data_IF_030840491199
#
_entry.id   IF_030840491199
#
_cell.length_a   1.000
_cell.length_b   1.000
_cell.length_c   1.000
_cell.angle_alpha   90.00
_cell.angle_beta   90.00
_cell.angle_gamma   90.00
#
_symmetry.space_group_name_H-M   'P 1'
#
loop_
_entity.id
_entity.type
_entity.pdbx_description
1 polymer ?
#
# COMPACT_ATOMS: atom_id res chain seq x y z
N UNK A 1 -42.65 -2.66 -6.74
CA UNK A 1 -42.37 -0.86 -7.35
C UNK A 1 -40.81 -2.28 -7.95
N UNK A 2 -40.43 -1.35 -9.13
CA UNK A 2 -39.44 -2.16 -9.94
C UNK A 2 -38.04 -1.51 -8.70
N UNK A 3 -37.54 -2.39 -8.44
CA UNK A 3 -36.22 -2.46 -7.80
C UNK A 3 -34.69 -2.46 -8.96
N UNK A 4 -35.31 -1.83 -9.88
CA UNK A 4 -34.18 -2.49 -11.27
C UNK A 4 -34.06 -0.32 -11.57
N UNK A 5 -33.06 0.32 -11.55
CA UNK A 5 -32.56 1.21 -12.03
C UNK A 5 -31.52 1.00 -13.28
N UNK A 6 -31.42 2.07 -14.01
CA UNK A 6 -30.49 1.98 -15.25
C UNK A 6 -29.33 2.88 -14.69
N UNK A 7 -28.14 3.11 -14.51
CA UNK A 7 -26.85 3.53 -14.84
C UNK A 7 -26.32 3.18 -15.81
N UNK A 8 -25.50 4.18 -16.89
CA UNK A 8 -24.65 4.32 -17.77
C UNK A 8 -23.52 4.11 -17.72
N UNK A 9 -22.60 2.99 -18.19
CA UNK A 9 -21.28 2.76 -17.93
C UNK A 9 -20.47 2.17 -19.46
N UNK A 10 -19.12 2.51 -19.05
CA UNK A 10 -18.82 2.19 -20.54
C UNK A 10 -18.66 0.01 -20.72
N UNK A 11 -18.71 0.38 -22.35
CA UNK A 11 -19.29 -1.20 -22.53
C UNK A 11 -17.96 -1.80 -22.59
N UNK A 12 -17.30 -1.80 -22.28
CA UNK A 12 -16.00 -2.48 -21.92
C UNK A 12 -15.89 -2.95 -20.42
N UNK A 13 -16.03 -1.96 -19.60
CA UNK A 13 -16.62 -2.63 -18.30
C UNK A 13 -17.42 -2.97 -18.00
N UNK A 14 -18.71 -2.95 -18.95
CA UNK A 14 -20.02 -3.75 -18.35
C UNK A 14 -19.96 -5.27 -19.03
N UNK A 15 -18.94 -5.58 -20.26
CA UNK A 15 -18.70 -6.89 -20.64
C UNK A 15 -17.59 -7.32 -19.76
N UNK A 16 -16.55 -6.65 -18.99
CA UNK A 16 -15.75 -7.28 -18.48
C UNK A 16 -16.42 -8.15 -17.09
N UNK A 17 -17.44 -7.11 -16.57
CA UNK A 17 -17.61 -7.64 -15.14
C UNK A 17 -18.85 -8.61 -15.65
N UNK A 18 -19.51 -8.96 -16.68
CA UNK A 18 -20.62 -9.92 -17.40
C UNK A 18 -19.77 -11.13 -17.46
N UNK A 19 -18.89 -11.16 -17.88
CA UNK A 19 -17.62 -12.33 -18.62
C UNK A 19 -17.54 -12.98 -16.87
N UNK A 20 -16.72 -11.99 -16.15
CA UNK A 20 -16.24 -12.62 -14.88
C UNK A 20 -17.13 -12.56 -13.82
N UNK A 21 -18.54 -12.37 -13.79
CA UNK A 21 -19.66 -12.73 -13.07
C UNK A 21 -19.80 -14.00 -13.42
N UNK A 22 -20.12 -14.23 -14.64
CA UNK A 22 -20.27 -15.63 -15.35
C UNK A 22 -19.80 -17.07 -15.08
N UNK A 23 -18.09 -16.36 -15.11
CA UNK A 23 -17.11 -17.34 -15.15
C UNK A 23 -16.82 -17.62 -13.08
N UNK A 24 -17.94 -17.24 -12.44
CA UNK A 24 -17.64 -17.69 -10.91
C UNK A 24 -18.91 -18.10 -10.73
N UNK A 25 -19.68 -17.83 -11.81
CA UNK A 25 -21.54 -18.53 -11.09
C UNK A 25 -22.11 -17.52 -10.88
N UNK A 26 -21.79 -16.01 -10.52
CA UNK A 26 -22.66 -14.73 -9.76
C UNK A 26 -23.35 -14.58 -11.19
N UNK A 27 -24.49 -13.76 -10.00
CA UNK A 27 -25.48 -12.96 -10.47
C UNK A 27 -24.98 -11.84 -11.08
N UNK A 28 -25.07 -11.45 -12.22
CA UNK A 28 -24.94 -9.80 -12.54
C UNK A 28 -25.25 -9.06 -12.13
N UNK A 29 -26.83 -8.88 -11.74
CA UNK A 29 -27.29 -7.80 -10.95
C UNK A 29 -26.73 -7.68 -9.44
N UNK A 30 -26.56 -8.62 -8.89
CA UNK A 30 -25.80 -9.16 -7.39
C UNK A 30 -23.98 -8.14 -7.28
N UNK A 31 -23.82 -8.63 -8.30
CA UNK A 31 -22.08 -7.68 -8.67
C UNK A 31 -21.98 -6.74 -8.63
N UNK A 32 -23.25 -5.97 -10.01
CA UNK A 32 -23.34 -4.65 -10.27
C UNK A 32 -23.73 -4.28 -8.90
N UNK A 33 -24.71 -4.13 -8.08
CA UNK A 33 -25.11 -3.76 -6.74
C UNK A 33 -23.99 -3.69 -5.74
N UNK A 34 -23.51 -4.87 -5.62
CA UNK A 34 -22.40 -4.40 -4.16
C UNK A 34 -21.09 -4.11 -5.30
N UNK A 35 -20.87 -3.70 -5.90
CA UNK A 35 -20.13 -2.84 -6.77
C UNK A 35 -20.14 -1.67 -6.35
N UNK A 36 -21.61 -0.75 -6.65
CA UNK A 36 -21.72 0.13 -6.63
C UNK A 36 -22.05 0.68 -4.94
N UNK A 37 -22.12 -0.30 -3.99
CA UNK A 37 -22.16 -0.13 -2.27
C UNK A 37 -20.82 0.23 -2.54
N UNK A 38 -20.12 -0.67 -2.63
CA UNK A 38 -18.06 -0.43 -2.20
C UNK A 38 -17.86 0.84 -2.89
N UNK A 39 -18.15 1.17 -3.92
CA UNK A 39 -18.02 2.47 -4.67
C UNK A 39 -18.75 3.68 -4.07
N UNK A 40 -20.05 3.17 -3.57
CA UNK A 40 -20.44 4.97 -2.87
C UNK A 40 -19.43 4.71 -1.44
N UNK A 41 -19.02 3.65 -0.33
CA UNK A 41 -18.24 3.64 0.56
C UNK A 41 -16.75 4.52 0.25
N UNK A 42 -16.14 4.03 -0.60
CA UNK A 42 -15.18 4.86 -1.49
C UNK A 42 -15.44 6.36 -1.07
N UNK A 43 -16.50 6.62 -2.60
CA UNK A 43 -16.67 8.09 -2.61
C UNK A 43 -17.01 8.80 -0.98
N UNK A 44 -17.61 8.52 -0.01
CA UNK A 44 -18.20 8.97 0.88
C UNK A 44 -16.75 8.94 2.00
N UNK A 45 -15.36 8.53 1.94
CA UNK A 45 -14.24 8.33 2.16
C UNK A 45 -13.39 9.60 1.81
N UNK A 46 -14.28 10.24 0.56
CA UNK A 46 -13.14 11.36 -0.35
C UNK A 46 -12.04 10.89 -1.20
N UNK A 47 -12.68 9.69 -1.88
CA UNK A 47 -11.42 8.36 -2.34
C UNK A 47 -12.13 7.96 -3.74
N UNK A 48 -11.65 8.01 -5.14
CA UNK A 48 -11.76 7.54 -6.10
C UNK A 48 -11.74 5.73 -6.36
N UNK A 49 -12.93 4.95 -6.99
CA UNK A 49 -12.23 3.55 -7.13
C UNK A 49 -11.23 3.42 -7.36
N UNK A 50 -10.62 4.52 -8.42
CA UNK A 50 -9.03 4.35 -9.10
C UNK A 50 -8.05 4.36 -8.15
N UNK A 51 -7.51 5.18 -6.84
CA UNK A 51 -7.24 5.02 -6.07
C UNK A 51 -7.35 4.05 -4.85
N UNK A 52 -8.00 3.17 -4.66
CA UNK A 52 -8.40 1.63 -4.22
C UNK A 52 -7.81 0.42 -4.70
N UNK A 53 -7.72 0.51 -6.30
CA UNK A 53 -7.60 -0.65 -7.15
C UNK A 53 -6.34 -0.82 -6.67
N UNK A 54 -5.08 -0.10 -5.96
CA UNK A 54 -4.04 0.10 -5.72
C UNK A 54 -3.85 -1.24 -4.71
N UNK A 55 -4.49 -0.65 -3.71
CA UNK A 55 -4.79 -1.16 -2.46
C UNK A 55 -5.56 -3.04 -2.44
N UNK A 56 -6.15 -2.64 -3.61
CA UNK A 56 -6.78 -4.82 -3.67
C UNK A 56 -5.55 -5.43 -4.24
N UNK A 57 -4.82 -4.75 -4.99
CA UNK A 57 -3.19 -5.23 -5.69
C UNK A 57 -2.69 -5.25 -4.48
N UNK A 58 -2.18 -4.86 -3.42
CA UNK A 58 -1.96 -5.05 -2.41
C UNK A 58 -2.11 -5.78 -1.69
N UNK A 59 -3.42 -6.23 -1.59
CA UNK A 59 -4.46 -7.18 -0.24
C UNK A 59 -3.91 -8.32 -1.31
N UNK A 60 -3.74 -8.82 -2.26
CA UNK A 60 -3.24 -10.08 -2.88
C UNK A 60 -1.74 -10.06 -2.86
N UNK A 61 -0.91 -9.53 -2.45
CA UNK A 61 0.34 -9.89 -1.94
C UNK A 61 0.60 -10.14 -0.38
N UNK A 62 -0.46 -9.33 0.34
CA UNK A 62 -0.46 -9.48 1.87
C UNK A 62 -0.10 -10.95 2.34
N UNK A 63 -1.01 -11.85 2.05
CA UNK A 63 -0.60 -13.21 2.20
C UNK A 63 0.48 -14.30 2.30
N UNK A 64 1.37 -13.25 1.38
CA UNK A 64 2.47 -14.26 1.50
C UNK A 64 3.38 -14.22 2.99
N UNK A 65 3.10 -12.66 3.33
CA UNK A 65 4.16 -12.21 4.28
C UNK A 65 3.18 -12.59 5.86
N UNK A 66 3.71 -13.46 6.63
CA UNK A 66 3.07 -13.77 8.14
C UNK A 66 2.60 -12.54 8.83
N UNK A 67 1.70 -11.34 8.43
CA UNK A 67 1.24 -10.10 9.25
C UNK A 67 0.67 -10.38 10.13
N UNK A 68 0.74 -9.98 11.72
CA UNK A 68 -0.25 -10.10 12.08
C UNK A 68 -0.35 -8.02 12.97
N UNK A 69 -1.62 -7.81 12.60
CA UNK A 69 -1.78 -6.23 13.53
C UNK A 69 -1.82 -6.25 15.04
N UNK A 70 -1.01 -5.60 15.37
CA UNK A 70 -0.95 -5.43 16.92
C UNK A 70 -0.53 -3.38 17.05
N UNK A 71 -0.95 -3.38 18.37
CA UNK A 71 -0.74 -2.14 18.36
C UNK A 71 0.65 -1.55 18.89
N UNK A 72 1.01 -0.65 18.18
CA UNK A 72 2.59 -0.31 17.60
C UNK A 72 3.06 0.27 19.26
N UNK A 73 2.51 0.15 19.97
CA UNK A 73 2.79 0.72 21.44
C UNK A 73 3.83 -0.57 22.06
N UNK A 74 2.79 -1.79 22.14
CA UNK A 74 3.07 -3.16 23.19
C UNK A 74 4.04 -3.88 21.81
N UNK A 75 4.26 -3.76 20.52
CA UNK A 75 5.44 -3.96 20.05
C UNK A 75 6.67 -3.51 20.22
N UNK A 76 6.65 -1.74 20.09
CA UNK A 76 7.60 -1.32 21.03
C UNK A 76 8.60 -1.95 22.31
N UNK A 77 7.07 -2.30 22.99
CA UNK A 77 7.61 -2.44 24.74
C UNK A 77 7.88 -4.50 24.75
N UNK A 78 7.69 -5.07 23.17
CA UNK A 78 8.39 -6.41 23.33
C UNK A 78 9.57 -6.48 22.64
N UNK A 79 10.09 -5.26 21.76
CA UNK A 79 11.15 -5.54 21.08
C UNK A 79 12.15 -4.61 22.13
N UNK A 80 12.43 -5.06 23.01
CA UNK A 80 13.15 -4.61 23.90
C UNK A 80 15.33 -4.23 23.39
N UNK A 81 15.47 -4.90 22.30
CA UNK A 81 16.58 -5.24 20.97
C UNK A 81 16.27 -5.25 20.15
N UNK A 82 15.61 -3.57 19.49
CA UNK A 82 14.82 -3.54 18.04
C UNK A 82 16.05 -4.28 17.22
N UNK A 83 17.31 -2.97 17.19
CA UNK A 83 18.77 -3.21 15.66
C UNK A 83 18.72 -4.91 15.97
N UNK A 84 18.33 -5.76 16.90
CA UNK A 84 18.85 -6.83 16.23
C UNK A 84 18.20 -7.69 14.76
N UNK A 85 17.02 -7.03 14.89
CA UNK A 85 16.21 -6.98 13.78
C UNK A 85 15.80 -6.20 12.36
N UNK A 86 16.65 -5.24 12.62
CA UNK A 86 17.17 -4.24 11.39
C UNK A 86 17.61 -5.17 9.79
N UNK A 87 17.82 -6.54 9.98
CA UNK A 87 18.43 -7.10 9.07
C UNK A 87 16.90 -7.70 8.43
N UNK A 88 16.23 -8.39 9.02
CA UNK A 88 14.84 -8.91 8.64
C UNK A 88 13.88 -8.11 8.70
N UNK A 89 13.96 -7.18 9.20
CA UNK A 89 13.10 -6.08 8.76
C UNK A 89 13.41 -5.48 6.83
N UNK A 90 15.14 -5.11 6.88
CA UNK A 90 15.72 -5.06 5.37
C UNK A 90 15.20 -6.34 4.52
N UNK A 91 15.12 -7.23 4.82
CA UNK A 91 15.23 -8.76 3.62
C UNK A 91 13.24 -9.06 3.52
N UNK A 92 12.58 -8.98 4.77
CA UNK A 92 11.26 -8.74 4.91
C UNK A 92 10.89 -7.76 3.42
N UNK A 93 11.23 -6.41 3.70
CA UNK A 93 11.22 -5.23 2.71
C UNK A 93 11.37 -5.40 1.61
N UNK A 94 12.85 -6.06 1.27
CA UNK A 94 12.98 -6.56 0.20
C UNK A 94 12.23 -7.46 -0.86
N UNK A 95 11.88 -8.14 -0.17
CA UNK A 95 10.93 -9.36 -0.69
C UNK A 95 9.61 -9.14 -1.08
N UNK A 96 8.99 -8.09 -0.40
CA UNK A 96 8.00 -7.52 -0.67
C UNK A 96 7.89 -6.96 -1.56
N UNK A 97 9.06 -5.25 -1.88
CA UNK A 97 9.14 -5.33 -3.40
C UNK A 97 9.37 -5.38 -3.80
N UNK A 98 10.23 -6.75 -4.47
CA UNK A 98 10.57 -7.81 -5.03
C UNK A 98 9.21 -8.07 -6.03
N UNK A 99 7.84 -8.38 -4.77
CA UNK A 99 6.93 -9.16 -5.34
C UNK A 99 5.77 -8.22 -5.60
N UNK A 100 5.99 -7.00 -5.00
CA UNK A 100 5.26 -5.44 -5.41
C UNK A 100 5.50 -5.21 -7.07
N UNK A 101 7.02 -4.96 -7.25
CA UNK A 101 7.02 -4.91 -8.34
C UNK A 101 6.98 -5.70 -9.74
N UNK A 102 6.57 -6.68 -9.41
CA UNK A 102 5.60 -7.36 -10.70
C UNK A 102 4.38 -6.75 -10.83
N UNK A 103 3.66 -6.51 -9.87
CA UNK A 103 1.75 -5.91 -10.02
C UNK A 103 2.03 -4.62 -10.26
N UNK A 104 2.57 -3.23 -9.63
CA UNK A 104 2.66 -1.87 -9.87
C UNK A 104 4.06 -1.58 -10.06
N UNK A 105 4.21 0.04 -10.35
CA UNK A 105 4.89 0.90 -10.69
C UNK A 105 5.08 1.25 -9.47
N UNK A 106 6.98 1.46 -8.84
CA UNK A 106 6.97 2.24 -7.98
C UNK A 106 6.79 3.79 -7.28
N UNK A 107 6.24 4.14 -8.79
CA UNK A 107 5.72 5.89 -7.97
C UNK A 107 4.14 5.94 -8.73
N UNK A 108 3.37 4.47 -8.59
CA UNK A 108 2.37 3.85 -8.24
C UNK A 108 2.11 3.82 -6.45
N UNK A 109 3.33 3.47 -6.24
CA UNK A 109 3.21 2.90 -4.44
C UNK A 109 3.01 4.24 -3.73
N UNK A 110 4.48 5.12 -4.07
CA UNK A 110 4.77 6.10 -3.10
C UNK A 110 3.25 7.05 -3.44
N UNK A 111 3.20 7.89 -4.71
CA UNK A 111 2.32 8.55 -4.88
C UNK A 111 0.74 8.24 -4.07
N UNK A 112 0.54 7.22 -3.68
CA UNK A 112 -0.44 6.61 -3.19
C UNK A 112 0.11 6.12 -1.48
N UNK A 113 0.14 7.30 -0.36
CA UNK A 113 -0.15 7.50 0.95
C UNK A 113 -0.77 6.22 1.45
N UNK A 114 -2.15 5.90 1.32
CA UNK A 114 -2.72 5.18 1.67
C UNK A 114 -2.44 3.60 1.44
N UNK A 115 -1.75 2.81 0.53
CA UNK A 115 -0.46 2.05 0.26
C UNK A 115 0.46 1.45 1.13
N UNK A 116 1.24 2.68 0.86
CA UNK A 116 2.19 2.76 2.40
C UNK A 116 2.00 2.83 4.05
N UNK A 117 1.15 3.29 4.31
CA UNK A 117 -0.17 3.20 5.88
C UNK A 117 -0.36 1.66 5.56
N UNK A 118 -1.07 1.23 4.68
CA UNK A 118 -0.99 -0.24 4.98
C UNK A 118 0.41 -1.36 4.88
N UNK A 119 1.12 -0.91 4.43
CA UNK A 119 2.38 -1.94 4.95
C UNK A 119 3.59 -1.07 6.01
N UNK A 120 3.88 0.00 6.33
CA UNK A 120 4.72 0.37 7.24
C UNK A 120 3.37 1.75 8.30
N UNK A 121 3.51 1.35 9.76
CA UNK A 121 2.57 2.07 10.98
C UNK A 121 2.43 3.49 10.46
N UNK A 122 2.05 3.98 9.69
CA UNK A 122 2.19 5.58 9.51
C UNK A 122 1.26 6.31 10.04
N UNK A 123 0.89 7.24 10.55
CA UNK A 123 0.50 8.47 10.99
C UNK A 123 -0.40 9.22 9.72
N UNK A 124 1.30 10.19 8.93
CA UNK A 124 1.30 10.59 7.90
C UNK A 124 2.53 10.18 6.85
N UNK A 125 1.88 10.26 5.39
CA UNK A 125 2.96 9.78 4.48
C UNK A 125 2.58 10.77 3.34
N UNK A 126 4.01 11.47 3.28
CA UNK A 126 3.92 12.14 1.95
C UNK A 126 5.03 12.28 1.00
N UNK A 127 4.43 12.44 -0.34
CA UNK A 127 5.43 12.24 -1.18
C UNK A 127 5.26 13.30 -1.92
N UNK A 128 7.03 14.05 -1.83
CA UNK A 128 6.75 15.71 -2.83
C UNK A 128 8.19 15.74 -3.40
N UNK A 129 8.40 16.36 -4.44
CA UNK A 129 9.62 16.45 -4.62
C UNK A 129 10.79 15.18 -5.58
N UNK A 130 10.22 13.93 -4.94
CA UNK A 130 11.42 12.93 -5.03
C UNK A 130 11.61 12.67 -3.36
N UNK A 131 11.17 12.93 -2.69
CA UNK A 131 11.24 12.86 -1.26
C UNK A 131 10.10 12.46 -0.39
N UNK A 132 10.09 11.25 0.11
CA UNK A 132 8.85 10.39 0.67
C UNK A 132 9.46 10.52 1.97
N UNK A 133 8.02 11.21 3.05
CA UNK A 133 8.23 11.66 4.23
C UNK A 133 7.43 10.53 4.81
N UNK A 134 8.00 10.05 6.05
CA UNK A 134 7.01 9.21 7.07
C UNK A 134 7.20 9.29 8.53
N UNK A 135 5.77 9.53 8.72
CA UNK A 135 5.60 9.92 10.18
C UNK A 135 5.06 9.20 10.99
N UNK A 136 5.80 8.46 11.75
CA UNK A 136 5.64 7.33 13.08
C UNK A 136 4.44 7.73 13.82
N UNK A 137 3.58 7.16 14.49
CA UNK A 137 2.98 7.29 16.07
C UNK A 137 4.06 7.78 17.16
N UNK A 138 3.69 8.30 17.70
CA UNK A 138 4.62 9.46 18.83
C UNK A 138 5.07 8.54 20.04
N UNK A 139 4.69 7.14 20.09
CA UNK A 139 4.98 6.42 20.89
C UNK A 139 6.37 5.10 19.95
N UNK A 140 6.36 5.16 19.09
CA UNK A 140 7.28 4.21 18.12
C UNK A 140 8.38 4.83 17.63
N UNK A 141 8.82 6.17 18.18
CA UNK A 141 9.96 6.52 17.59
C UNK A 141 11.12 5.57 18.12
N UNK A 142 11.21 4.58 18.81
CA UNK A 142 12.31 3.87 19.27
C UNK A 142 12.28 2.57 17.97
N UNK A 143 11.35 2.72 17.39
CA UNK A 143 10.70 1.52 15.96
C UNK A 143 11.55 2.49 15.04
N UNK A 144 11.80 3.19 14.87
CA UNK A 144 11.85 4.41 13.31
C UNK A 144 13.08 3.40 12.69
N UNK A 145 14.22 3.17 13.06
CA UNK A 145 15.18 2.23 12.49
C UNK A 145 14.71 1.42 11.84
N UNK A 146 14.00 0.49 12.56
CA UNK A 146 13.28 -0.57 12.34
C UNK A 146 12.73 -0.53 10.59
N UNK A 147 11.61 0.57 10.70
CA UNK A 147 10.98 0.93 9.50
C UNK A 147 11.69 1.68 8.60
N UNK A 148 12.59 2.35 8.83
CA UNK A 148 13.89 2.69 8.33
C UNK A 148 14.30 1.74 7.02
N UNK A 149 15.00 0.34 7.65
CA UNK A 149 15.20 -0.49 7.31
C UNK A 149 14.57 -1.38 6.12
N UNK A 150 12.72 -1.97 6.73
CA UNK A 150 12.36 -1.98 6.35
C UNK A 150 12.12 -1.42 4.97
N UNK A 151 11.45 -0.09 4.94
CA UNK A 151 11.86 1.22 3.62
C UNK A 151 12.83 0.88 3.14
N UNK A 152 13.87 0.71 3.20
CA UNK A 152 15.40 0.74 2.08
C UNK A 152 14.70 -0.55 1.77
N UNK A 153 14.63 -1.54 2.02
CA UNK A 153 14.73 -2.89 1.95
C UNK A 153 13.65 -3.21 0.64
N UNK A 154 12.16 -2.42 1.09
CA UNK A 154 11.52 -2.14 -0.06
C UNK A 154 11.93 -1.64 -1.45
N UNK A 155 12.78 -0.29 -1.19
CA UNK A 155 13.15 0.07 -2.51
C UNK A 155 13.87 -0.68 -2.93
N UNK A 156 15.03 -0.89 -2.12
CA UNK A 156 16.12 -2.01 -3.26
C UNK A 156 14.92 -2.89 -3.96
N UNK A 157 14.08 -3.82 -3.37
CA UNK A 157 12.91 -4.87 -4.22
C UNK A 157 12.28 -4.48 -5.23
N UNK A 158 11.70 -3.28 -5.55
CA UNK A 158 11.64 -2.73 -6.60
C UNK A 158 12.63 -2.02 -7.66
N UNK A 159 13.88 -2.10 -6.99
CA UNK A 159 14.76 -1.65 -8.36
C UNK A 159 15.53 -0.15 -7.55
N UNK A 160 14.97 0.32 -7.08
CA UNK A 160 15.43 1.84 -6.33
C UNK A 160 16.68 1.73 -5.47
N UNK A 161 17.92 1.37 -6.57
CA UNK A 161 19.49 1.23 -5.88
C UNK A 161 19.80 2.13 -5.15
N UNK A 162 19.61 3.81 -5.74
CA UNK A 162 19.99 4.79 -5.33
C UNK A 162 19.16 5.96 -5.10
N UNK A 163 19.08 5.52 -3.20
CA UNK A 163 17.81 5.84 -2.53
C UNK A 163 18.65 6.52 -0.84
N UNK A 164 18.31 7.30 -0.46
CA UNK A 164 18.84 7.31 0.78
C UNK A 164 17.57 7.90 1.80
N UNK A 165 17.64 6.42 2.91
CA UNK A 165 16.95 6.37 4.31
C UNK A 165 17.91 7.38 5.28
N UNK A 166 17.15 8.29 5.82
CA UNK A 166 17.33 8.92 7.68
C UNK A 166 16.29 8.70 8.47
N UNK A 167 16.70 8.70 9.74
CA UNK A 167 15.99 8.72 10.63
C UNK A 167 15.83 10.17 11.62
N UNK A 168 14.82 10.36 12.20
CA UNK A 168 14.70 11.86 13.32
C UNK A 168 13.65 11.35 14.23
N UNK A 169 14.14 10.85 15.21
CA UNK A 169 13.04 10.48 16.34
C UNK A 169 11.74 9.64 15.90
N UNK A 170 10.73 9.76 15.34
CA UNK A 170 9.51 9.45 14.84
C UNK A 170 9.41 9.67 13.26
N UNK A 171 10.26 10.40 12.37
CA UNK A 171 10.21 10.52 11.00
C UNK A 171 11.22 9.78 10.71
N UNK A 172 10.70 9.21 9.73
CA UNK A 172 11.43 8.73 8.23
C UNK A 172 11.42 9.34 7.13
N UNK A 173 12.75 9.87 6.35
CA UNK A 173 13.12 10.84 5.18
C UNK A 173 13.91 9.74 4.47
N UNK A 174 13.14 9.30 2.85
CA UNK A 174 13.59 8.11 2.17
C UNK A 174 13.47 9.22 0.77
N UNK A 175 15.11 9.78 0.61
CA UNK A 175 15.04 10.59 -0.83
C UNK A 175 15.39 9.65 -2.10
N UNK A 176 14.08 9.42 -3.33
CA UNK A 176 14.17 8.49 -4.42
C UNK A 176 14.10 9.34 -5.34
N UNK A 177 14.37 10.52 -5.99
CA UNK A 177 14.77 11.28 -6.95
C UNK A 177 15.17 10.51 -8.16
N UNK A 178 16.26 10.17 -8.02
CA UNK A 178 17.41 9.26 -9.26
C UNK A 178 16.18 7.78 -9.44
N UNK A 179 15.75 7.51 -8.42
CA UNK A 179 14.76 6.13 -8.91
C UNK A 179 13.41 6.26 -9.70
N UNK A 180 13.10 7.48 -9.67
CA UNK A 180 11.65 8.08 -10.50
C UNK A 180 11.94 8.73 -11.98
N UNK A 181 13.20 9.10 -11.88
CA UNK A 181 13.81 10.02 -13.11
C UNK A 181 13.95 8.82 -14.03
N UNK A 182 14.05 7.11 -14.12
CA UNK A 182 14.74 5.93 -14.71
C UNK A 182 13.52 5.30 -15.05
N UNK A 183 12.27 5.72 -15.10
CA UNK A 183 10.89 5.33 -15.12
C UNK A 183 10.33 5.63 -16.35
N UNK A 184 10.37 7.34 -16.62
CA UNK A 184 10.19 7.83 -18.07
C UNK A 184 10.53 7.56 -19.16
#
# INVERSE_FOLDING_TARGET
>A
MSDKTTITVCREAALKIGKLARERGLSLLKVASEALDLAAEVVIDGKTPAEVIPLVKLHKVAPVFDMVYMPLGIVAEILKDADAYLIQFYDYGRDLGAALSRELKLSELLKNGDMLRSLIPARRVEFQRGALVVMLPPRSGKLAHLFASFLRGLLDGFGCTRHTVSTSSNLIEANVSECISSEG
#
